data_IF_919021788870
#
_entry.id   IF_919021788870
#
_cell.length_a   1.000
_cell.length_b   1.000
_cell.length_c   1.000
_cell.angle_alpha   90.00
_cell.angle_beta   90.00
_cell.angle_gamma   90.00
#
_symmetry.space_group_name_H-M   'P 1'
#
loop_
_entity.id
_entity.type
_entity.pdbx_description
1 polymer ?
#
# COMPACT_ATOMS: atom_id res chain seq x y z
N UNK A 1 -19.68 10.39 15.90
CA UNK A 1 -18.59 9.69 16.14
C UNK A 1 -18.02 9.85 14.87
N UNK A 2 -18.88 8.93 13.65
CA UNK A 2 -18.64 8.16 12.21
C UNK A 2 -17.48 9.37 11.62
N UNK A 3 -18.18 10.99 11.89
CA UNK A 3 -17.53 12.06 11.18
C UNK A 3 -15.87 12.30 12.02
N UNK A 4 -15.69 12.03 13.09
CA UNK A 4 -14.75 12.50 13.69
C UNK A 4 -13.51 11.01 13.11
N UNK A 5 -14.30 10.02 13.09
CA UNK A 5 -13.16 8.69 12.52
C UNK A 5 -12.53 9.13 11.13
N UNK A 6 -13.70 9.53 10.26
CA UNK A 6 -13.27 10.15 8.88
C UNK A 6 -12.42 11.41 8.64
N UNK A 7 -12.99 11.97 9.13
CA UNK A 7 -12.10 13.72 9.28
C UNK A 7 -10.32 13.51 9.89
N UNK A 8 -10.70 12.85 10.99
CA UNK A 8 -9.35 12.59 12.06
C UNK A 8 -8.21 11.62 11.62
N UNK A 9 -8.81 10.77 11.10
CA UNK A 9 -8.49 9.49 11.20
C UNK A 9 -8.12 8.93 12.58
N UNK A 10 -8.67 8.99 13.28
CA UNK A 10 -8.65 8.58 14.69
C UNK A 10 -9.47 7.31 15.07
N UNK A 11 -8.33 6.11 15.50
CA UNK A 11 -9.49 4.86 16.09
C UNK A 11 -9.95 4.89 16.86
N UNK A 12 -11.09 4.80 16.83
CA UNK A 12 -11.96 4.94 18.45
C UNK A 12 -12.71 3.29 18.65
N UNK A 13 -12.00 3.15 20.17
CA UNK A 13 -12.23 1.66 20.98
C UNK A 13 -13.59 2.10 21.42
N UNK A 14 -14.47 1.01 21.31
CA UNK A 14 -15.38 1.00 22.04
C UNK A 14 -15.26 -0.46 22.72
N UNK A 15 -15.50 -0.49 24.07
CA UNK A 15 -15.42 -0.92 25.31
C UNK A 15 -17.13 -1.49 26.12
N UNK A 16 -16.94 -2.54 25.80
CA UNK A 16 -18.30 -3.32 26.47
C UNK A 16 -18.57 -4.47 27.35
N UNK A 17 -19.05 -4.76 28.15
CA UNK A 17 -19.56 -5.98 29.35
C UNK A 17 -19.13 -7.00 28.41
N UNK A 18 -19.46 -7.11 26.99
CA UNK A 18 -19.79 -8.69 26.19
C UNK A 18 -18.47 -8.48 24.92
N UNK A 19 -17.34 -7.27 25.44
CA UNK A 19 -16.41 -7.87 24.43
C UNK A 19 -16.31 -6.27 23.71
N UNK A 20 -15.50 -5.82 23.12
CA UNK A 20 -14.65 -4.33 22.36
C UNK A 20 -14.60 -4.55 21.30
N UNK A 21 -15.10 -3.17 20.28
CA UNK A 21 -14.93 -3.51 19.23
C UNK A 21 -14.04 -1.97 18.46
N UNK A 22 -13.55 -1.49 17.70
CA UNK A 22 -12.70 -0.81 17.17
C UNK A 22 -13.28 0.01 15.66
N UNK A 23 -13.81 1.46 15.88
CA UNK A 23 -14.21 2.11 14.95
C UNK A 23 -12.90 2.97 14.05
N UNK A 24 -13.01 2.40 12.59
CA UNK A 24 -12.42 3.07 11.99
C UNK A 24 -12.93 3.96 11.13
N UNK A 25 -12.16 4.61 10.01
CA UNK A 25 -12.48 5.16 8.89
C UNK A 25 -12.95 4.46 7.52
N UNK A 26 -13.88 3.95 7.01
CA UNK A 26 -13.77 3.17 5.65
C UNK A 26 -12.39 3.31 4.91
N UNK A 27 -11.93 3.70 4.61
CA UNK A 27 -10.16 4.20 4.04
C UNK A 27 -9.34 3.80 4.62
N UNK A 28 -9.59 3.92 6.08
CA UNK A 28 -8.08 2.97 6.98
C UNK A 28 -8.14 2.25 6.84
N UNK A 29 -10.01 1.27 6.89
CA UNK A 29 -9.40 -0.39 7.09
C UNK A 29 -9.64 -0.57 5.56
N UNK A 30 -9.79 -0.27 4.55
CA UNK A 30 -9.09 -0.84 3.22
C UNK A 30 -7.81 -0.52 3.28
N UNK A 31 -7.02 0.47 3.59
CA UNK A 31 -5.70 0.77 3.16
C UNK A 31 -5.12 -0.74 4.18
N UNK A 32 -5.48 -0.60 5.53
CA UNK A 32 -5.19 -1.86 6.48
C UNK A 32 -5.28 -3.26 6.06
N UNK A 33 -6.39 -3.53 5.33
CA UNK A 33 -6.46 -4.80 4.39
C UNK A 33 -5.68 -4.90 3.37
N UNK A 34 -5.57 -4.04 2.73
CA UNK A 34 -4.38 -3.75 1.29
C UNK A 34 -3.19 -4.03 2.23
N UNK A 35 -2.66 -2.98 2.54
CA UNK A 35 -1.09 -3.43 3.54
C UNK A 35 -1.02 -4.83 4.13
N UNK A 36 -1.88 -5.21 4.72
CA UNK A 36 -1.94 -6.87 5.49
C UNK A 36 -1.81 -7.77 4.44
N UNK A 37 -2.29 -7.48 3.10
CA UNK A 37 -2.20 -8.62 2.17
C UNK A 37 -1.17 -8.59 1.49
N UNK A 38 -0.52 -7.30 1.26
CA UNK A 38 0.53 -7.12 0.57
C UNK A 38 1.98 -7.69 1.57
N UNK A 39 2.03 -7.43 2.59
CA UNK A 39 2.86 -7.96 3.73
C UNK A 39 2.61 -9.80 3.83
N UNK A 40 1.90 -9.91 3.54
CA UNK A 40 1.39 -11.47 3.80
C UNK A 40 2.17 -12.49 3.30
N UNK A 41 3.18 -12.21 2.37
CA UNK A 41 4.17 -12.94 1.66
C UNK A 41 5.48 -12.21 2.42
N UNK A 42 6.46 -12.83 3.14
CA UNK A 42 7.73 -12.45 3.28
C UNK A 42 8.71 -12.07 2.19
N UNK A 43 8.44 -12.67 1.02
CA UNK A 43 9.42 -12.27 -0.18
C UNK A 43 8.32 -11.08 -0.78
N UNK A 44 7.71 -10.64 -0.90
CA UNK A 44 6.83 -9.47 -1.05
C UNK A 44 7.03 -8.10 -0.52
N UNK A 45 7.00 -8.31 1.00
CA UNK A 45 7.44 -7.38 2.02
C UNK A 45 9.17 -6.70 2.02
N UNK A 46 9.59 -7.71 1.59
CA UNK A 46 10.94 -7.41 1.75
C UNK A 46 11.26 -6.67 0.50
N UNK A 47 10.46 -6.78 -0.91
CA UNK A 47 10.58 -6.53 -2.13
C UNK A 47 10.16 -4.42 -1.57
N UNK A 48 9.05 -4.92 -1.01
CA UNK A 48 8.09 -3.26 -0.84
C UNK A 48 9.10 -2.72 0.25
N UNK A 49 9.59 -2.80 0.95
CA UNK A 49 10.21 -2.34 2.25
C UNK A 49 11.90 -1.51 1.81
N UNK A 50 12.45 -2.88 0.50
CA UNK A 50 13.39 -2.43 0.04
C UNK A 50 13.68 -1.56 -0.62
N UNK A 51 12.38 -1.25 -2.14
CA UNK A 51 12.17 -0.38 -2.44
C UNK A 51 11.78 1.01 -1.73
N UNK A 52 11.02 1.37 -0.61
CA UNK A 52 10.59 2.12 0.17
C UNK A 52 12.21 2.92 0.69
N UNK A 53 12.91 2.14 0.99
CA UNK A 53 14.16 2.70 1.55
C UNK A 53 14.98 2.94 0.25
N UNK A 54 15.33 2.48 -0.78
CA UNK A 54 15.56 2.94 -2.08
C UNK A 54 14.84 4.70 -2.30
N UNK A 55 13.68 4.58 -2.57
CA UNK A 55 13.37 6.04 -2.67
C UNK A 55 13.45 7.20 -1.67
N UNK A 56 13.58 6.64 -0.54
CA UNK A 56 13.70 7.71 0.70
C UNK A 56 14.89 8.31 0.49
N UNK A 57 16.57 6.93 0.15
CA UNK A 57 17.49 7.23 0.32
C UNK A 57 17.70 7.90 -1.14
N UNK A 58 17.07 7.74 -2.46
CA UNK A 58 17.47 8.29 -4.02
C UNK A 58 18.32 7.08 -4.81
N UNK A 59 18.42 6.37 -3.66
CA UNK A 59 19.34 4.86 -4.18
C UNK A 59 18.93 3.95 -4.98
N UNK A 60 19.13 3.75 -6.19
CA UNK A 60 18.66 2.44 -7.20
C UNK A 60 17.43 2.37 -7.51
N UNK A 61 17.47 4.44 -7.75
CA UNK A 61 15.95 4.27 -8.31
C UNK A 61 16.24 5.34 -10.23
N UNK A 62 15.42 5.06 -11.09
CA UNK A 62 15.66 5.55 -11.93
C UNK A 62 14.31 5.70 -12.76
N UNK A 63 14.08 7.51 -13.27
CA UNK A 63 13.13 7.95 -13.52
C UNK A 63 13.27 6.97 -15.32
N UNK A 64 11.60 6.50 -15.59
CA UNK A 64 11.42 6.12 -16.64
C UNK A 64 10.04 6.74 -17.10
N UNK A 65 10.12 6.66 -18.45
CA UNK A 65 8.55 6.69 -19.16
C UNK A 65 7.63 5.92 -19.26
N UNK A 66 6.41 6.19 -18.74
CA UNK A 66 5.29 4.96 -18.88
C UNK A 66 5.84 4.33 -20.04
N UNK A 67 6.03 2.88 -20.26
CA UNK A 67 6.00 2.07 -21.46
C UNK A 67 4.35 1.86 -21.42
N UNK A 68 3.73 1.89 -22.72
CA UNK A 68 2.40 1.96 -23.04
C UNK A 68 2.07 0.18 -23.07
N UNK A 69 1.41 -0.63 -22.78
CA UNK A 69 1.53 -1.91 -22.76
C UNK A 69 0.76 -2.14 -24.10
N UNK A 70 0.33 -1.03 -25.15
CA UNK A 70 -0.56 -1.88 -26.73
C UNK A 70 1.11 -1.88 -27.33
N UNK A 71 1.67 -0.57 -27.74
CA UNK A 71 3.11 -0.71 -28.66
C UNK A 71 4.58 -1.91 -27.93
N UNK A 72 3.81 -3.12 -28.94
CA UNK A 72 4.71 -3.68 -28.64
C UNK A 72 6.30 -3.28 -28.54
N UNK A 73 7.44 -3.33 -28.17
CA UNK A 73 8.22 -3.05 -28.15
C UNK A 73 9.36 -3.32 -29.45
N UNK A 74 10.09 -2.49 -30.22
CA UNK A 74 10.68 -2.91 -31.43
C UNK A 74 11.60 -4.41 -31.18
N UNK A 75 11.37 -4.81 -32.42
CA UNK A 75 11.28 -6.27 -32.69
C UNK A 75 12.51 -6.74 -32.32
N UNK A 76 13.36 -6.97 -30.92
CA UNK A 76 14.44 -7.87 -30.97
C UNK A 76 14.35 -9.33 -31.61
N UNK A 77 14.72 -8.67 -33.15
CA UNK A 77 15.22 -10.15 -34.06
C UNK A 77 15.22 -9.51 -35.42
N UNK A 78 16.35 -8.84 -35.65
CA UNK A 78 16.66 -8.45 -36.89
C UNK A 78 18.23 -7.99 -36.86
N UNK A 79 18.57 -8.80 -37.28
CA UNK A 79 20.43 -8.98 -37.39
C UNK A 79 20.76 -9.97 -36.93
#
# INVERSE_FOLDING_TARGET
MIRKVNDDHEAIEIVSRHGNAVLVSAEDYAALREGSYLLRSPANARRLLKAYENALGDINVSERELIDPDVTGPAVDAA
#
